data_IF_091171280310
#
_entry.id   IF_091171280310
#
_cell.length_a   1.000
_cell.length_b   1.000
_cell.length_c   1.000
_cell.angle_alpha   90.00
_cell.angle_beta   90.00
_cell.angle_gamma   90.00
#
_symmetry.space_group_name_H-M   'P 1'
#
loop_
_entity.id
_entity.type
_entity.pdbx_description
1 polymer ?
#
# COMPACT_ATOMS: atom_id res chain seq x y z
N UNK A 1 6.64 -46.52 -20.83
CA UNK A 1 6.11 -45.62 -21.70
C UNK A 1 4.98 -44.73 -21.00
N UNK A 2 3.62 -45.65 -20.71
CA UNK A 2 2.46 -44.54 -20.70
C UNK A 2 3.45 -43.59 -19.28
N UNK A 3 3.93 -44.23 -17.98
CA UNK A 3 4.22 -42.92 -16.91
C UNK A 3 4.79 -41.90 -17.64
N UNK A 4 5.86 -42.05 -18.47
CA UNK A 4 6.41 -40.45 -18.54
C UNK A 4 5.65 -39.62 -19.72
N UNK A 5 4.43 -39.86 -20.14
CA UNK A 5 3.75 -39.12 -20.95
C UNK A 5 2.62 -38.34 -19.98
N UNK A 6 2.46 -38.94 -19.34
CA UNK A 6 1.42 -38.23 -17.91
C UNK A 6 2.19 -37.48 -17.27
N UNK A 7 3.26 -37.49 -16.39
CA UNK A 7 4.44 -36.50 -15.33
C UNK A 7 4.78 -35.22 -17.06
N UNK A 8 4.54 -35.21 -18.32
CA UNK A 8 4.61 -33.99 -18.67
C UNK A 8 3.39 -33.31 -18.96
N UNK A 9 2.67 -33.84 -19.36
CA UNK A 9 1.15 -33.32 -19.32
C UNK A 9 0.90 -32.25 -18.05
N UNK A 10 0.78 -33.01 -16.87
CA UNK A 10 0.78 -32.36 -15.54
C UNK A 10 1.51 -31.30 -15.07
N UNK A 11 3.24 -31.28 -15.30
CA UNK A 11 3.90 -30.06 -15.46
C UNK A 11 3.52 -29.18 -16.47
N UNK A 12 3.51 -29.17 -17.46
CA UNK A 12 2.92 -28.25 -18.67
C UNK A 12 1.10 -27.91 -17.91
N UNK A 13 0.05 -28.07 -17.09
CA UNK A 13 -0.71 -27.69 -16.78
C UNK A 13 -0.77 -27.07 -15.73
N UNK A 14 0.10 -27.05 -14.71
CA UNK A 14 0.58 -26.90 -13.82
C UNK A 14 1.59 -25.26 -14.02
N UNK A 15 2.47 -25.21 -15.29
CA UNK A 15 2.88 -23.86 -15.74
C UNK A 15 1.81 -23.00 -16.26
N UNK A 16 1.22 -23.86 -17.18
CA UNK A 16 -0.15 -22.29 -17.94
C UNK A 16 -0.83 -22.36 -16.67
N UNK A 17 -1.30 -22.90 -15.99
CA UNK A 17 -2.05 -22.16 -14.88
C UNK A 17 -1.55 -21.15 -13.71
N UNK A 18 -0.30 -21.09 -13.39
CA UNK A 18 0.44 -20.61 -12.83
C UNK A 18 0.96 -19.22 -13.62
N UNK A 19 0.78 -19.05 -14.73
CA UNK A 19 1.37 -17.92 -15.57
C UNK A 19 -0.02 -17.23 -15.68
N UNK A 20 -1.20 -18.37 -16.14
CA UNK A 20 -2.37 -17.08 -15.83
C UNK A 20 -3.08 -16.71 -14.63
N UNK A 21 -2.25 -17.28 -13.25
CA UNK A 21 -2.71 -16.54 -12.09
C UNK A 21 -2.01 -15.23 -12.05
N UNK A 22 -0.88 -15.37 -12.17
CA UNK A 22 0.11 -14.04 -12.31
C UNK A 22 -0.46 -12.99 -12.91
N UNK A 23 -0.70 -13.24 -14.57
CA UNK A 23 -1.52 -12.18 -15.81
C UNK A 23 -2.75 -11.52 -14.94
N UNK A 24 -3.57 -12.06 -14.37
CA UNK A 24 -4.87 -12.02 -13.89
C UNK A 24 -4.48 -11.04 -13.04
N UNK A 25 -3.57 -11.40 -11.88
CA UNK A 25 -3.38 -10.66 -10.94
C UNK A 25 -2.73 -9.15 -10.91
N UNK A 26 -1.91 -9.59 -11.92
CA UNK A 26 -1.15 -7.83 -12.97
C UNK A 26 -2.14 -7.24 -13.56
N UNK A 27 -3.08 -7.92 -14.39
CA UNK A 27 -4.22 -6.90 -14.30
C UNK A 27 -4.82 -6.34 -13.84
N UNK A 28 -5.29 -6.98 -12.62
CA UNK A 28 -6.60 -6.47 -11.39
C UNK A 28 -5.52 -5.08 -11.07
N UNK A 29 -4.05 -5.55 -10.31
CA UNK A 29 -3.08 -4.57 -9.64
C UNK A 29 -3.51 -3.25 -10.65
N UNK A 30 -3.35 -3.34 -12.19
CA UNK A 30 -3.39 -2.07 -12.69
C UNK A 30 -4.32 -1.48 -13.52
N UNK A 31 -5.71 -2.38 -13.09
CA UNK A 31 -6.77 -1.44 -13.23
C UNK A 31 -6.92 -0.76 -11.98
N UNK A 32 -6.69 -0.97 -10.79
CA UNK A 32 -6.87 0.00 -9.82
C UNK A 32 -5.72 0.90 -9.17
N UNK A 33 -4.88 1.58 -10.79
CA UNK A 33 -4.16 2.57 -10.27
C UNK A 33 -5.45 3.75 -10.75
N UNK A 34 -4.65 4.79 -10.66
CA UNK A 34 -5.07 6.07 -11.40
C UNK A 34 -5.33 6.16 -12.62
N UNK A 35 -6.46 6.80 -12.73
CA UNK A 35 -6.81 6.71 -14.42
C UNK A 35 -7.00 8.40 -14.79
N UNK A 36 -7.59 9.44 -13.85
CA UNK A 36 -7.49 10.74 -14.33
C UNK A 36 -7.36 11.36 -13.06
N UNK A 37 -7.58 12.70 -13.65
CA UNK A 37 -6.74 13.61 -12.81
C UNK A 37 -5.49 13.97 -12.84
N UNK A 38 -4.63 13.46 -13.68
CA UNK A 38 -3.12 13.03 -12.99
C UNK A 38 -2.78 12.96 -14.70
N UNK A 39 -1.16 13.02 -14.86
CA UNK A 39 -0.47 12.77 -16.02
C UNK A 39 0.46 11.34 -14.98
N UNK A 40 0.54 10.15 -15.79
CA UNK A 40 1.64 9.16 -15.76
C UNK A 40 3.09 10.27 -16.39
N UNK A 41 4.33 10.28 -15.72
CA UNK A 41 5.40 10.38 -16.35
C UNK A 41 5.43 9.25 -17.53
N UNK A 42 5.86 8.37 -17.30
CA UNK A 42 5.77 7.57 -18.51
C UNK A 42 5.04 6.00 -17.96
N UNK A 43 5.12 5.26 -18.48
CA UNK A 43 4.22 3.82 -18.29
C UNK A 43 3.21 3.82 -17.17
N UNK A 44 2.06 3.73 -17.56
CA UNK A 44 0.95 3.94 -16.18
C UNK A 44 1.68 2.85 -15.10
N UNK A 45 1.42 2.73 -13.88
CA UNK A 45 1.63 1.90 -12.98
C UNK A 45 3.32 1.43 -12.65
N UNK A 46 4.30 2.16 -13.55
CA UNK A 46 5.68 1.90 -13.70
C UNK A 46 6.27 3.10 -13.83
N UNK A 47 5.80 4.20 -13.28
CA UNK A 47 6.32 5.42 -13.62
C UNK A 47 5.65 6.40 -12.21
N UNK A 48 6.30 7.66 -12.42
CA UNK A 48 5.63 8.88 -11.41
C UNK A 48 3.98 8.90 -11.76
N UNK A 49 3.21 9.37 -10.70
CA UNK A 49 2.06 9.63 -11.17
C UNK A 49 1.67 11.43 -10.28
N UNK A 50 1.42 12.02 -11.65
CA UNK A 50 1.64 13.28 -11.02
C UNK A 50 0.22 13.90 -11.43
N UNK A 51 -0.45 14.12 -9.39
CA UNK A 51 -1.92 14.76 -10.30
C UNK A 51 -1.68 16.27 -10.38
N UNK A 52 -2.96 16.45 -11.31
CA UNK A 52 -3.37 18.32 -11.46
C UNK A 52 -2.94 18.89 -9.86
N UNK A 53 -2.06 19.82 -10.86
CA UNK A 53 -2.31 20.59 -9.78
C UNK A 53 -2.88 21.58 -8.75
N UNK A 54 -3.84 22.04 -9.51
CA UNK A 54 -5.34 23.01 -9.48
C UNK A 54 -6.10 22.11 -8.90
N UNK A 55 -6.15 20.79 -9.15
CA UNK A 55 -7.16 20.33 -8.13
C UNK A 55 -7.47 19.75 -6.95
N UNK A 56 -8.46 20.15 -6.01
CA UNK A 56 -9.09 19.57 -4.74
C UNK A 56 -9.23 18.26 -4.57
N UNK A 57 -8.02 17.58 -4.21
CA UNK A 57 -8.58 16.13 -3.65
C UNK A 57 -9.99 16.34 -2.19
N UNK A 58 -10.61 14.78 -2.67
CA UNK A 58 -11.70 14.89 -1.91
C UNK A 58 -11.39 14.46 -0.50
N UNK A 59 -10.58 13.52 -0.32
CA UNK A 59 -10.05 12.94 1.16
C UNK A 59 -8.66 13.95 1.88
N UNK A 60 -8.95 13.94 2.98
CA UNK A 60 -10.10 14.08 3.76
C UNK A 60 -10.89 14.69 3.55
N UNK A 61 -11.81 14.68 3.70
CA UNK A 61 -13.32 15.68 3.85
C UNK A 61 -13.25 17.16 4.50
N UNK A 62 -13.57 18.15 3.46
CA UNK A 62 -13.23 20.12 3.97
C UNK A 62 -11.90 19.92 4.01
N UNK A 63 -10.70 19.60 3.92
CA UNK A 63 -9.43 19.78 3.60
C UNK A 63 -9.15 20.86 2.69
N UNK A 64 -10.04 21.41 1.78
CA UNK A 64 -9.93 22.52 1.06
C UNK A 64 -8.72 22.97 0.37
N UNK A 65 -7.67 21.88 0.28
CA UNK A 65 -6.19 22.19 -0.49
C UNK A 65 -6.59 21.54 -1.62
N UNK A 66 -5.71 22.25 -2.92
CA UNK A 66 -5.00 21.74 -3.95
C UNK A 66 -3.66 21.35 -4.08
N UNK A 67 -4.03 20.24 -5.21
CA UNK A 67 -2.64 18.95 -5.10
C UNK A 67 -1.23 19.71 -5.01
N UNK A 68 -1.01 20.79 -5.29
CA UNK A 68 0.00 22.36 -5.20
C UNK A 68 0.40 22.14 -4.41
N UNK A 69 -0.92 22.45 -3.06
CA UNK A 69 -0.02 22.65 -2.01
C UNK A 69 0.44 21.37 -1.14
N UNK A 70 -0.65 20.47 -0.95
CA UNK A 70 -0.34 18.80 -0.71
C UNK A 70 0.91 18.29 -0.72
N UNK A 71 1.34 18.56 -2.06
CA UNK A 71 2.90 18.41 -3.26
C UNK A 71 3.92 19.26 -2.61
N UNK A 72 3.73 20.24 -2.27
CA UNK A 72 4.37 20.94 -1.92
C UNK A 72 4.50 21.05 -0.14
N UNK A 73 3.78 20.85 0.37
CA UNK A 73 3.68 20.42 2.42
C UNK A 73 4.61 19.39 2.38
N UNK A 74 4.60 18.25 1.27
CA UNK A 74 5.33 16.83 1.87
C UNK A 74 6.33 16.82 0.81
N UNK A 75 6.95 17.80 0.01
CA UNK A 75 8.45 17.95 -0.87
C UNK A 75 8.54 17.02 -1.47
N UNK A 76 7.36 16.88 -2.03
CA UNK A 76 7.31 15.86 -3.37
C UNK A 76 6.81 16.96 -4.46
N UNK A 77 6.38 15.87 -5.74
CA UNK A 77 5.96 16.76 -7.15
C UNK A 77 5.33 15.23 -7.77
N UNK A 78 4.58 14.22 -6.39
CA UNK A 78 4.19 13.15 -7.62
C UNK A 78 4.70 11.74 -6.20
N UNK A 79 3.83 10.48 -7.45
CA UNK A 79 4.25 9.45 -6.22
C UNK A 79 4.50 8.34 -7.51
N UNK A 80 5.68 7.76 -7.00
CA UNK A 80 6.83 6.53 -7.83
C UNK A 80 5.47 5.26 -7.96
N UNK A 81 5.07 4.81 -9.01
CA UNK A 81 4.80 3.62 -8.83
C UNK A 81 6.22 2.34 -9.75
N UNK A 82 5.42 1.11 -9.54
CA UNK A 82 6.29 0.06 -9.47
C UNK A 82 5.37 -1.30 -9.70
N UNK A 83 5.04 -1.72 -10.92
CA UNK A 83 3.97 -2.71 -10.98
C UNK A 83 2.74 -2.81 -10.31
N UNK A 84 2.07 -1.22 -10.40
CA UNK A 84 0.90 -1.17 -9.90
C UNK A 84 1.03 -0.46 -8.76
N UNK A 85 2.28 -0.55 -7.59
CA UNK A 85 2.18 -0.39 -6.36
C UNK A 85 2.85 1.09 -6.09
N UNK A 86 2.13 1.76 -5.51
CA UNK A 86 2.80 2.89 -4.86
C UNK A 86 3.60 3.03 -3.90
N UNK A 87 4.82 4.03 -4.20
CA UNK A 87 5.64 3.97 -2.92
C UNK A 87 5.36 5.02 -2.56
N UNK A 88 5.19 5.27 -1.26
CA UNK A 88 4.91 5.97 0.05
C UNK A 88 6.03 6.59 1.07
N UNK A 89 7.00 5.57 0.56
CA UNK A 89 8.23 5.78 1.69
C UNK A 89 8.80 7.34 1.52
N UNK A 90 8.32 8.22 0.28
CA UNK A 90 9.12 9.53 0.66
C UNK A 90 8.71 10.05 1.51
N UNK A 91 7.35 10.14 1.61
CA UNK A 91 5.99 10.91 2.37
C UNK A 91 6.01 9.90 3.64
N UNK A 92 6.17 8.96 3.94
CA UNK A 92 6.18 7.98 5.25
C UNK A 92 6.91 8.83 6.24
N UNK A 93 5.98 9.16 7.47
CA UNK A 93 6.20 9.64 9.13
C UNK A 93 6.94 8.09 9.95
N UNK A 94 6.71 7.15 9.29
CA UNK A 94 6.98 6.03 10.00
C UNK A 94 6.76 4.68 9.02
N UNK A 95 7.91 3.64 9.19
CA UNK A 95 7.34 2.64 8.52
C UNK A 95 7.87 1.23 9.38
N UNK A 96 7.06 0.22 9.39
CA UNK A 96 7.56 -0.99 10.71
C UNK A 96 7.20 -2.05 9.84
N UNK A 97 7.87 -3.04 10.13
CA UNK A 97 7.15 -4.18 9.46
C UNK A 97 6.13 -5.01 11.07
N UNK A 98 4.95 -6.25 10.12
CA UNK A 98 4.05 -6.29 11.44
C UNK A 98 4.30 -8.17 11.06
N UNK A 99 4.35 -8.58 11.71
CA UNK A 99 4.45 -10.38 11.92
C UNK A 99 3.25 -11.15 11.67
N UNK A 100 2.36 -10.52 11.95
CA UNK A 100 0.68 -11.11 11.31
C UNK A 100 0.11 -10.80 10.97
N UNK A 101 0.54 -10.80 9.32
CA UNK A 101 -0.60 -9.75 8.39
C UNK A 101 -1.89 -10.81 8.09
N UNK A 102 -2.77 -9.86 8.35
CA UNK A 102 -4.35 -10.11 8.46
C UNK A 102 -5.01 -9.53 7.24
N UNK A 103 -6.24 -10.37 7.44
CA UNK A 103 -6.95 -9.47 6.52
C UNK A 103 -8.48 -8.46 7.59
N UNK A 104 -7.79 -8.59 8.80
CA UNK A 104 -8.43 -7.22 9.58
C UNK A 104 -7.49 -6.60 9.63
N UNK A 105 -8.48 -4.74 9.05
CA UNK A 105 -7.31 -4.00 9.25
C UNK A 105 -6.91 -3.34 10.54
N UNK A 106 -7.92 -3.42 11.46
CA UNK A 106 -7.70 -3.11 13.08
C UNK A 106 -6.79 -3.92 13.49
N UNK A 107 -6.64 -4.69 13.13
CA UNK A 107 -5.17 -5.95 13.73
C UNK A 107 -3.68 -5.79 13.07
N UNK A 108 -4.10 -5.08 12.01
CA UNK A 108 -3.10 -4.89 10.98
C UNK A 108 -2.06 -3.34 11.78
N UNK A 109 -3.39 -2.69 12.17
CA UNK A 109 -2.80 -1.42 13.01
C UNK A 109 -2.47 -1.80 14.16
N UNK A 110 -3.21 -2.08 14.92
CA UNK A 110 -2.70 -2.71 16.31
C UNK A 110 -1.28 -2.97 16.08
N UNK A 111 -0.47 -4.19 15.20
CA UNK A 111 0.67 -4.16 15.64
C UNK A 111 1.76 -3.26 15.24
N UNK A 112 0.98 -2.49 13.73
CA UNK A 112 1.87 -1.57 13.60
C UNK A 112 1.83 -0.31 14.53
N UNK A 113 1.12 0.23 15.36
CA UNK A 113 1.06 0.91 16.23
C UNK A 113 2.01 0.55 17.69
N UNK A 114 1.74 -1.07 18.09
CA UNK A 114 2.82 -1.33 18.86
C UNK A 114 4.50 -1.29 18.54
N UNK A 115 4.53 -1.55 17.45
CA UNK A 115 5.72 -1.39 16.60
C UNK A 115 6.77 -0.31 16.55
N UNK A 116 5.61 0.76 16.00
CA UNK A 116 6.27 2.18 15.57
C UNK A 116 6.66 2.65 17.44
N UNK A 117 5.71 2.26 18.52
CA UNK A 117 5.95 2.82 19.68
C UNK A 117 7.20 2.57 19.94
N UNK A 118 7.10 1.13 19.76
CA UNK A 118 8.70 0.78 20.59
C UNK A 118 10.28 1.21 19.67
N UNK A 119 10.09 1.09 17.79
CA UNK A 119 10.98 2.36 16.97
C UNK A 119 11.21 3.54 17.93
N UNK A 120 9.74 4.55 18.04
CA UNK A 120 10.19 6.11 18.65
C UNK A 120 10.18 6.35 19.64
N UNK A 121 10.34 5.01 20.99
CA UNK A 121 11.07 5.20 22.20
C UNK A 121 12.69 4.64 22.31
N UNK A 122 13.32 3.79 21.19
CA UNK A 122 14.53 4.03 21.02
C UNK A 122 15.36 5.02 20.31
N UNK A 123 14.43 5.87 19.22
CA UNK A 123 15.12 6.73 18.71
C UNK A 123 14.82 8.21 19.50
N UNK A 124 13.87 8.26 20.64
CA UNK A 124 13.56 9.26 21.43
C UNK A 124 12.62 10.38 20.61
N UNK A 125 11.75 10.05 19.99
CA UNK A 125 11.09 10.71 18.83
C UNK A 125 10.28 11.88 19.61
N UNK A 126 11.28 12.97 19.19
CA UNK A 126 10.04 14.60 19.87
C UNK A 126 10.88 14.11 21.21
N UNK A 127 12.18 13.89 21.67
CA UNK A 127 11.78 14.24 22.94
C UNK A 127 11.49 12.82 24.25
N UNK A 128 10.81 11.97 23.09
CA UNK A 128 9.85 11.46 23.99
C UNK A 128 10.41 9.58 24.00
N UNK A 129 10.65 9.05 24.98
CA UNK A 129 10.97 7.20 25.05
C UNK A 129 10.20 6.27 25.90
N UNK A 130 8.68 6.96 26.09
CA UNK A 130 7.65 6.06 26.73
C UNK A 130 6.46 6.43 25.44
N UNK A 131 6.39 5.92 24.72
CA UNK A 131 5.35 6.03 23.35
C UNK A 131 4.62 4.48 23.54
N UNK A 132 3.57 4.51 23.95
CA UNK A 132 2.27 3.58 24.05
C UNK A 132 1.37 3.51 22.92
N UNK A 133 1.05 2.67 22.46
CA UNK A 133 0.07 2.28 21.43
C UNK A 133 -0.99 3.16 21.57
N UNK A 134 -1.58 3.81 22.47
CA UNK A 134 -2.63 4.80 22.69
C UNK A 134 -1.93 6.10 21.94
N UNK A 135 -0.66 6.82 22.04
CA UNK A 135 -0.07 7.64 21.98
C UNK A 135 0.23 7.51 20.71
N UNK A 136 0.30 6.66 19.84
CA UNK A 136 0.39 6.40 18.61
C UNK A 136 -0.82 6.65 17.82
N UNK A 137 -1.69 5.90 18.32
CA UNK A 137 -3.10 6.02 17.75
C UNK A 137 -3.83 7.87 18.11
N UNK A 138 -3.33 8.24 18.91
CA UNK A 138 -3.80 9.86 18.98
C UNK A 138 -3.16 10.43 18.01
N UNK A 139 -1.72 10.37 17.97
CA UNK A 139 -0.44 10.69 16.99
C UNK A 139 -1.31 10.73 15.20
N UNK A 140 -1.80 9.57 15.16
CA UNK A 140 -2.29 9.63 13.72
C UNK A 140 -3.87 10.48 13.73
N UNK A 141 -4.93 10.04 14.81
CA UNK A 141 -5.82 10.70 14.63
C UNK A 141 -5.79 12.42 14.16
N UNK A 142 -4.91 13.18 15.33
CA UNK A 142 -4.25 14.39 15.20
C UNK A 142 -3.77 15.14 13.90
N UNK A 143 -2.54 13.97 13.57
CA UNK A 143 -1.95 14.59 12.24
C UNK A 143 -2.92 13.81 10.90
N UNK A 144 -3.75 13.02 11.28
CA UNK A 144 -4.52 12.57 9.82
C UNK A 144 -3.97 11.66 9.08
N UNK A 145 -2.86 11.01 9.69
CA UNK A 145 -2.29 10.02 9.44
C UNK A 145 -3.18 8.32 8.98
N UNK A 146 -2.34 7.54 8.53
CA UNK A 146 -3.80 6.58 8.58
C UNK A 146 -2.23 5.32 7.85
N UNK A 147 -2.11 4.11 8.12
CA UNK A 147 -0.99 3.08 7.88
C UNK A 147 -1.39 2.39 6.60
N UNK A 148 -0.87 2.87 5.53
CA UNK A 148 -0.61 2.08 4.29
C UNK A 148 -0.24 0.18 4.50
N UNK A 149 -0.63 -0.14 4.15
CA UNK A 149 -0.61 -2.33 4.15
C UNK A 149 0.18 -1.96 2.77
N UNK A 150 1.46 -2.54 2.21
CA UNK A 150 1.98 -2.64 1.36
C UNK A 150 1.92 -4.20 0.64
N UNK A 151 1.96 -4.37 -0.21
CA UNK A 151 0.97 -5.55 -1.18
C UNK A 151 2.23 -6.39 -0.52
N UNK A 152 3.89 -6.46 -0.17
CA UNK A 152 4.37 -7.82 0.53
C UNK A 152 3.79 -8.29 2.04
N UNK A 153 2.56 -7.87 2.31
CA UNK A 153 1.73 -8.34 3.37
C UNK A 153 2.91 -8.49 4.87
N UNK A 154 3.67 -7.57 5.08
CA UNK A 154 4.86 -7.31 6.11
C UNK A 154 5.18 -5.91 6.63
N UNK A 155 5.38 -4.81 5.47
CA UNK A 155 5.49 -3.44 5.52
C UNK A 155 4.30 -2.75 5.65
N UNK A 156 4.48 -1.81 6.53
CA UNK A 156 3.52 -0.60 6.68
C UNK A 156 3.98 0.37 6.75
N UNK A 157 3.37 1.79 6.13
CA UNK A 157 4.18 2.89 5.90
C UNK A 157 2.74 4.00 6.78
N UNK A 158 3.48 5.04 7.42
CA UNK A 158 2.44 5.99 8.02
C UNK A 158 2.64 7.03 7.21
N UNK A 159 1.61 7.25 6.41
CA UNK A 159 1.21 8.66 5.29
C UNK A 159 -0.55 9.18 5.98
N UNK A 160 -0.19 10.65 5.65
CA UNK A 160 -1.29 11.56 5.56
C UNK A 160 -2.15 10.73 4.65
N UNK A 161 -3.62 10.96 4.95
CA UNK A 161 -4.74 10.76 4.51
C UNK A 161 -4.97 11.49 3.49
N UNK A 162 -4.41 12.62 3.19
CA UNK A 162 -4.68 13.52 2.20
C UNK A 162 -4.02 12.96 1.32
N UNK A 163 -2.95 12.17 1.04
CA UNK A 163 -2.20 11.30 -0.16
C UNK A 163 -3.05 10.23 -0.60
N UNK A 164 -2.89 9.58 1.16
CA UNK A 164 -3.28 7.77 0.83
C UNK A 164 -4.00 7.77 0.20
N UNK A 165 -5.68 8.70 0.82
CA UNK A 165 -7.00 8.57 0.40
C UNK A 165 -7.06 9.26 -1.25
N UNK A 166 -6.87 9.85 -1.15
CA UNK A 166 -6.60 10.08 -3.20
C UNK A 166 -5.85 9.51 -4.10
N UNK A 167 -4.93 8.53 -3.61
CA UNK A 167 -4.22 7.66 -5.07
C UNK A 167 -4.91 6.59 -4.89
N UNK A 168 -5.76 5.93 -5.82
CA UNK A 168 -6.02 4.62 -6.06
C UNK A 168 -5.24 4.02 -5.94
N UNK A 169 -5.33 2.62 -5.30
CA UNK A 169 -4.01 1.35 -5.36
C UNK A 169 -4.78 0.35 -4.75
N UNK A 170 -4.05 -0.80 -4.95
CA UNK A 170 -4.97 -2.07 -3.94
C UNK A 170 -3.87 -2.68 -3.33
N UNK A 171 -3.75 -2.51 -2.03
CA UNK A 171 -3.13 -2.64 -0.86
C UNK A 171 -2.70 -4.37 -0.50
N UNK A 172 -2.23 -4.77 0.41
CA UNK A 172 -1.94 -5.44 1.27
C UNK A 172 -3.03 -6.87 1.35
N UNK A 173 -4.50 -5.96 2.08
CA UNK A 173 -5.49 -7.16 2.32
C UNK A 173 -5.75 -7.37 1.37
N UNK A 174 -6.56 -6.43 0.27
CA UNK A 174 -6.51 -6.86 -1.11
C UNK A 174 -6.09 -8.03 -1.59
N UNK A 175 -4.76 -8.22 -1.78
CA UNK A 175 -3.88 -9.13 -2.34
C UNK A 175 -3.94 -10.75 -1.13
N UNK A 176 -3.88 -10.48 0.22
CA UNK A 176 -4.58 -11.41 0.98
C UNK A 176 -5.70 -12.06 0.69
N UNK A 177 -6.30 -11.53 0.54
CA UNK A 177 -8.13 -11.62 0.01
C UNK A 177 -8.09 -12.27 -0.59
N UNK A 178 -7.77 -11.99 -2.02
CA UNK A 178 -7.59 -12.80 -3.37
C UNK A 178 -6.86 -14.24 -3.29
N UNK A 179 -6.11 -14.09 -2.11
CA UNK A 179 -4.74 -15.56 -2.03
C UNK A 179 -5.64 -16.29 -1.02
N UNK A 180 -6.59 -15.81 0.28
CA UNK A 180 -7.74 -16.89 0.49
C UNK A 180 -8.25 -17.62 -0.46
N UNK A 181 -9.18 -16.78 -1.12
CA UNK A 181 -10.06 -17.05 -1.95
C UNK A 181 -9.54 -18.53 -2.61
N UNK A 182 -8.06 -18.31 -3.34
CA UNK A 182 -7.61 -19.27 -4.32
C UNK A 182 -7.38 -20.44 -3.50
N UNK A 183 -6.50 -20.76 -2.03
CA UNK A 183 -6.38 -21.43 -1.28
C UNK A 183 -7.92 -22.43 -0.82
N UNK A 184 -9.13 -21.34 -0.76
CA UNK A 184 -10.49 -22.25 -0.65
C UNK A 184 -10.99 -23.09 -1.90
N UNK A 185 -10.63 -22.67 -2.89
CA UNK A 185 -11.18 -23.47 -4.53
C UNK A 185 -10.29 -24.51 -4.56
N UNK A 186 -9.61 -24.79 -4.15
CA UNK A 186 -8.43 -26.41 -4.13
C UNK A 186 -8.61 -27.43 -3.11
#
# INVERSE_FOLDING_TARGET
IVHSRLVKGDLLQNDYLSQNTDYIQDEIIYKNIPQNGGVWSGEPGNSKWIPNKEDIPKQPYGNEKTWATILEEHGIDGIEFKEGEPDFTPVAEGSVEIEDFTTNRDDNFFQADQNLAQKWNQESKNGKNDWSISDIRQYRKEKKLTWHERSDMKNMDLVAQEIHGNIPHSGGISKKKRLEVEENND
#
